data_IF_607691350861
#
_entry.id   IF_607691350861
#
_cell.length_a   1.000
_cell.length_b   1.000
_cell.length_c   1.000
_cell.angle_alpha   90.00
_cell.angle_beta   90.00
_cell.angle_gamma   90.00
#
_symmetry.space_group_name_H-M   'P 1'
#
loop_
_entity.id
_entity.type
_entity.pdbx_description
1 polymer ?
#
# COMPACT_ATOMS: atom_id res chain seq x y z
N UNK A 1 -32.88 -13.04 48.20
CA UNK A 1 -33.12 -11.84 46.79
C UNK A 1 -34.49 -11.91 46.22
N UNK A 2 -35.61 -11.04 46.13
CA UNK A 2 -36.35 -10.98 45.19
C UNK A 2 -35.40 -10.57 43.57
N UNK A 3 -35.77 -10.92 42.51
CA UNK A 3 -35.76 -10.41 41.42
C UNK A 3 -35.69 -8.35 41.40
N UNK A 4 -36.75 -8.32 41.80
CA UNK A 4 -37.23 -6.57 41.98
C UNK A 4 -35.85 -5.99 42.75
N UNK A 5 -35.84 -6.83 44.10
CA UNK A 5 -34.36 -6.33 45.07
C UNK A 5 -33.00 -5.92 43.95
N UNK A 6 -32.53 -7.24 43.11
CA UNK A 6 -31.49 -6.71 42.05
C UNK A 6 -31.33 -5.94 41.10
N UNK A 7 -32.75 -5.78 40.47
CA UNK A 7 -32.97 -4.18 39.74
C UNK A 7 -32.86 -3.53 40.23
N UNK A 8 -33.54 -3.19 41.53
CA UNK A 8 -33.31 -1.64 42.07
C UNK A 8 -32.27 -1.75 42.65
N UNK A 9 -31.47 -2.92 43.32
CA UNK A 9 -29.90 -2.81 43.19
C UNK A 9 -28.89 -2.15 41.79
N UNK A 10 -29.11 -2.77 40.59
CA UNK A 10 -28.75 -2.10 39.51
C UNK A 10 -29.07 -0.82 39.08
N UNK A 11 -30.26 -0.36 38.94
CA UNK A 11 -30.44 1.12 38.44
C UNK A 11 -30.07 1.75 39.78
N UNK A 12 -29.62 1.75 40.69
CA UNK A 12 -29.29 2.14 42.02
C UNK A 12 -27.87 2.47 42.13
N UNK A 13 -27.00 1.13 41.42
CA UNK A 13 -25.80 1.45 41.10
C UNK A 13 -24.92 1.55 39.96
N UNK A 14 -25.95 1.71 38.97
CA UNK A 14 -25.83 1.84 37.64
C UNK A 14 -24.86 2.86 37.21
N UNK A 15 -24.59 3.89 37.74
CA UNK A 15 -23.49 5.46 37.39
C UNK A 15 -22.33 5.04 38.01
N UNK A 16 -22.26 4.04 39.31
CA UNK A 16 -21.01 3.40 39.69
C UNK A 16 -20.27 2.46 39.38
N UNK A 17 -20.68 1.37 38.59
CA UNK A 17 -20.45 0.55 38.06
C UNK A 17 -20.06 0.92 36.52
N UNK A 18 -20.69 1.95 36.19
CA UNK A 18 -20.09 2.67 34.76
C UNK A 18 -18.63 3.17 35.13
N UNK A 19 -18.60 3.95 35.92
CA UNK A 19 -17.70 4.79 36.68
C UNK A 19 -16.54 4.14 36.65
N UNK A 20 -16.69 2.95 38.05
CA UNK A 20 -15.43 2.25 38.41
C UNK A 20 -15.14 1.30 36.99
N UNK A 21 -16.32 0.91 35.89
CA UNK A 21 -15.95 0.45 34.61
C UNK A 21 -14.82 1.25 33.53
N UNK A 22 -15.09 2.66 33.43
CA UNK A 22 -14.43 3.31 32.69
C UNK A 22 -12.88 3.73 33.45
N UNK A 23 -12.59 3.62 34.81
CA UNK A 23 -11.74 3.65 35.62
C UNK A 23 -10.94 2.09 35.10
N UNK A 24 -11.07 1.42 34.85
CA UNK A 24 -10.89 0.18 35.00
C UNK A 24 -10.30 0.22 33.83
N UNK A 25 -11.02 0.17 32.62
CA UNK A 25 -10.62 0.60 31.61
C UNK A 25 -9.29 1.47 31.09
N UNK A 26 -8.95 2.74 32.03
CA UNK A 26 -8.33 3.67 32.02
C UNK A 26 -7.11 3.17 32.26
N UNK A 27 -7.04 2.70 33.88
CA UNK A 27 -5.77 1.75 34.61
C UNK A 27 -5.25 0.40 33.48
N UNK A 28 -6.41 -0.21 32.98
CA UNK A 28 -5.93 -0.95 32.34
C UNK A 28 -4.79 -0.14 30.56
N UNK A 29 -5.63 0.53 30.27
CA UNK A 29 -4.94 0.92 28.98
C UNK A 29 -3.13 1.70 29.46
N UNK A 30 -3.26 2.50 30.71
CA UNK A 30 -2.17 2.71 31.55
C UNK A 30 -1.20 1.59 32.32
N UNK A 31 -1.64 0.51 32.12
CA UNK A 31 -0.92 -0.49 32.64
C UNK A 31 -0.40 -1.57 31.07
N UNK A 32 -0.71 -1.13 30.19
CA UNK A 32 -0.59 -1.51 28.89
C UNK A 32 0.45 -0.67 28.09
N UNK A 33 0.25 0.40 28.26
CA UNK A 33 1.69 1.49 27.72
C UNK A 33 2.71 1.40 28.68
N UNK A 34 2.33 1.38 30.40
CA UNK A 34 3.35 1.21 31.32
C UNK A 34 4.37 0.08 30.71
N UNK A 35 3.45 -1.17 30.33
CA UNK A 35 4.34 -2.56 30.10
C UNK A 35 5.08 -2.52 28.55
N UNK A 36 4.19 -1.43 28.03
CA UNK A 36 5.00 -1.45 26.52
C UNK A 36 6.10 -0.15 26.58
N UNK A 37 6.16 0.47 27.35
CA UNK A 37 7.71 1.14 27.34
C UNK A 37 8.67 0.73 28.31
N UNK A 38 8.22 -0.35 29.63
CA UNK A 38 9.46 -0.78 30.50
C UNK A 38 9.06 -2.33 29.93
N UNK A 39 8.82 -3.15 29.51
CA UNK A 39 9.02 -4.32 28.61
C UNK A 39 10.42 -4.42 27.69
N UNK A 40 10.16 -3.17 26.27
CA UNK A 40 11.01 -3.41 25.95
C UNK A 40 12.97 -3.02 26.21
N UNK A 41 12.86 -2.91 27.90
CA UNK A 41 14.09 -3.12 27.96
C UNK A 41 14.55 -4.44 28.93
N UNK A 42 13.74 -5.46 28.44
CA UNK A 42 14.27 -6.74 28.77
C UNK A 42 14.37 -7.62 27.29
N UNK A 43 13.77 -7.18 26.64
CA UNK A 43 13.23 -7.73 25.02
C UNK A 43 13.96 -6.99 24.14
N UNK A 44 15.23 -7.05 24.18
CA UNK A 44 16.09 -6.83 23.30
C UNK A 44 17.29 -7.85 22.64
N UNK A 45 16.72 -8.97 22.93
CA UNK A 45 17.54 -9.82 22.18
C UNK A 45 16.85 -11.09 21.58
N UNK A 46 16.11 -11.40 21.87
CA UNK A 46 15.10 -13.01 21.32
C UNK A 46 13.62 -12.50 21.19
N UNK A 47 13.14 -12.54 20.35
CA UNK A 47 11.36 -12.09 20.15
C UNK A 47 11.41 -12.15 18.54
N UNK A 48 11.94 -12.69 17.44
CA UNK A 48 11.87 -12.54 15.77
C UNK A 48 10.48 -13.06 15.53
N UNK A 49 9.27 -12.37 15.19
CA UNK A 49 8.38 -12.75 14.20
C UNK A 49 7.67 -10.69 13.62
N UNK A 50 7.92 -11.00 12.42
CA UNK A 50 6.94 -9.83 11.36
C UNK A 50 7.79 -8.47 11.13
N UNK A 51 8.24 -8.24 9.90
CA UNK A 51 8.42 -7.02 9.40
C UNK A 51 10.05 -6.03 9.52
N UNK A 52 10.08 -6.80 10.60
CA UNK A 52 11.58 -5.91 11.10
C UNK A 52 13.03 -6.08 10.08
N UNK A 53 12.86 -5.20 8.79
CA UNK A 53 13.74 -5.06 8.00
C UNK A 53 15.57 -5.45 8.42
N UNK A 54 16.19 -6.40 8.26
CA UNK A 54 17.21 -7.24 8.66
C UNK A 54 17.98 -6.02 8.77
N UNK A 55 18.79 -5.12 9.48
CA UNK A 55 19.92 -4.18 9.57
C UNK A 55 20.85 -4.90 8.47
N UNK A 56 21.58 -5.97 8.50
CA UNK A 56 22.18 -6.44 7.18
C UNK A 56 22.04 -6.29 5.96
N UNK A 57 20.68 -6.77 6.06
CA UNK A 57 19.98 -6.29 4.30
C UNK A 57 20.05 -5.43 4.19
N UNK A 58 19.85 -4.19 4.79
CA UNK A 58 19.32 -2.61 5.26
C UNK A 58 20.89 -2.36 4.22
N UNK A 59 21.97 -2.80 5.02
CA UNK A 59 23.22 -1.82 5.01
C UNK A 59 23.51 -2.54 3.37
N UNK A 60 23.62 -4.02 3.42
CA UNK A 60 23.74 -4.70 1.94
C UNK A 60 22.61 -3.91 0.34
N UNK A 61 21.56 -3.63 1.20
CA UNK A 61 21.01 -2.64 0.17
C UNK A 61 21.53 -1.01 -0.09
N UNK A 62 22.03 -0.36 0.96
CA UNK A 62 22.47 0.88 0.77
C UNK A 62 24.04 0.77 -0.20
N UNK A 63 24.36 -0.54 0.21
CA UNK A 63 25.93 -0.69 -0.25
C UNK A 63 25.73 -1.08 -1.45
N UNK A 64 24.79 -1.78 -2.48
CA UNK A 64 23.93 -1.87 -3.98
C UNK A 64 24.13 -0.97 -4.65
N UNK A 65 23.03 0.30 -3.48
CA UNK A 65 22.82 1.09 -4.27
C UNK A 65 24.04 2.29 -4.23
N UNK A 66 24.52 2.57 -3.84
CA UNK A 66 26.07 3.30 -3.61
C UNK A 66 26.89 2.94 -4.93
N UNK A 67 26.97 1.42 -5.09
CA UNK A 67 28.11 1.13 -6.07
C UNK A 67 27.19 1.27 -7.08
N UNK A 68 25.89 0.82 -7.47
CA UNK A 68 25.24 1.43 -8.78
C UNK A 68 25.47 2.86 -8.85
N UNK A 69 25.11 3.72 -8.17
CA UNK A 69 25.43 4.82 -8.29
C UNK A 69 26.91 5.58 -8.39
N UNK A 70 27.88 4.71 -7.98
CA UNK A 70 29.12 4.86 -8.68
C UNK A 70 29.59 4.59 -9.69
N UNK A 71 29.13 3.50 -10.46
CA UNK A 71 29.22 2.63 -11.53
C UNK A 71 28.59 3.38 -12.72
N UNK A 72 26.95 4.18 -12.57
CA UNK A 72 26.82 5.21 -13.41
C UNK A 72 27.68 6.63 -13.83
N UNK A 73 28.13 7.05 -12.84
CA UNK A 73 29.26 8.34 -13.03
C UNK A 73 30.24 7.84 -13.65
N UNK A 74 30.66 6.92 -14.23
CA UNK A 74 31.70 6.84 -15.18
C UNK A 74 31.23 7.39 -17.02
N UNK A 75 31.72 8.95 -16.88
CA UNK A 75 31.74 9.31 -18.29
C UNK A 75 32.20 8.75 -18.89
N UNK A 76 31.76 7.95 -20.63
CA UNK A 76 32.51 7.69 -21.54
C UNK A 76 33.74 8.04 -22.30
N UNK A 77 35.32 7.21 -21.87
CA UNK A 77 36.04 7.49 -22.17
C UNK A 77 36.73 6.84 -23.51
N UNK A 78 35.59 7.48 -24.67
CA UNK A 78 36.33 7.98 -26.22
C UNK A 78 37.72 7.37 -26.26
N UNK A 79 38.13 6.63 -26.98
CA UNK A 79 39.32 6.40 -27.72
C UNK A 79 39.58 7.84 -28.45
N UNK A 80 40.69 8.76 -28.16
CA UNK A 80 41.78 9.00 -29.21
C UNK A 80 42.92 9.39 -28.68
N UNK A 81 43.80 8.78 -29.60
CA UNK A 81 45.18 8.69 -29.17
C UNK A 81 46.39 10.28 -29.27
N UNK A 82 46.82 10.92 -28.78
CA UNK A 82 48.05 11.78 -28.36
C UNK A 82 48.90 11.21 -27.69
N UNK A 83 50.32 11.22 -27.81
CA UNK A 83 51.61 10.59 -27.11
C UNK A 83 52.08 11.87 -26.40
N UNK A 84 52.34 11.66 -24.99
CA UNK A 84 53.46 12.68 -24.44
C UNK A 84 54.25 12.15 -23.71
N UNK A 85 55.57 11.37 -24.38
CA UNK A 85 56.78 10.97 -23.13
C UNK A 85 56.84 12.16 -22.15
N UNK A 86 57.06 12.02 -21.00
CA UNK A 86 58.15 13.04 -20.40
C UNK A 86 58.64 11.62 -19.79
N UNK A 87 60.39 11.87 -19.89
CA UNK A 87 61.00 10.88 -19.38
C UNK A 87 61.39 10.79 -17.95
N UNK A 88 61.32 9.84 -17.43
CA UNK A 88 61.89 9.86 -15.95
C UNK A 88 63.48 10.05 -16.41
N UNK A 89 64.18 11.20 -15.42
CA UNK A 89 65.41 11.12 -15.51
C UNK A 89 65.76 10.74 -14.06
N UNK A 90 66.95 9.55 -13.92
CA UNK A 90 67.06 8.71 -12.88
C UNK A 90 68.04 9.02 -12.19
N UNK A 91 68.64 9.47 -11.91
CA UNK A 91 70.00 9.83 -11.00
C UNK A 91 69.97 11.30 -10.03
N UNK A 92 70.55 11.21 -9.06
CA UNK A 92 71.74 10.74 -8.50
C UNK A 92 71.95 10.86 -6.95
N UNK A 93 72.79 10.45 -6.71
CA UNK A 93 72.85 10.67 -4.76
C UNK A 93 73.14 11.69 -3.98
N UNK A 94 71.88 12.28 -3.84
CA UNK A 94 71.83 12.72 -2.10
C UNK A 94 72.55 13.78 -1.62
N UNK A 95 72.10 14.52 -0.71
CA UNK A 95 72.66 14.92 0.66
C UNK A 95 71.46 16.09 1.16
N UNK A 96 71.13 15.76 2.78
CA UNK A 96 70.75 16.64 3.81
C UNK A 96 71.53 17.54 4.23
N UNK A 97 71.15 18.55 5.43
CA UNK A 97 69.63 18.63 5.73
C UNK A 97 69.04 20.14 5.59
N UNK A 98 67.79 20.46 5.77
CA UNK A 98 66.96 21.16 6.77
C UNK A 98 65.27 21.27 6.49
N UNK A 99 64.93 21.59 7.83
CA UNK A 99 63.49 21.69 7.75
C UNK A 99 63.25 23.26 7.27
N UNK A 100 62.17 24.02 6.95
CA UNK A 100 60.86 24.29 8.17
C UNK A 100 60.00 23.59 7.69
N UNK A 101 58.99 23.43 9.25
CA UNK A 101 57.55 23.34 8.76
C UNK A 101 56.55 23.81 7.91
N UNK A 102 55.98 23.22 7.01
CA UNK A 102 54.80 23.78 6.35
C UNK A 102 53.39 22.90 6.80
N UNK A 103 53.11 23.43 7.54
CA UNK A 103 51.87 22.92 8.45
C UNK A 103 50.60 23.34 7.96
N UNK A 104 50.14 23.39 6.40
CA UNK A 104 48.50 23.77 6.33
C UNK A 104 47.99 23.09 5.23
N UNK A 105 46.87 22.04 5.90
CA UNK A 105 45.50 22.28 4.71
C UNK A 105 45.65 21.97 3.38
N UNK A 106 45.77 20.84 3.06
CA UNK A 106 45.37 20.38 2.20
C UNK A 106 43.65 19.81 2.32
N UNK A 107 43.04 20.78 2.11
CA UNK A 107 41.56 21.03 2.04
C UNK A 107 41.24 20.14 0.61
N UNK A 108 40.27 19.62 0.65
CA UNK A 108 39.61 18.92 -0.71
C UNK A 108 39.17 20.06 -1.52
N UNK A 109 38.99 20.04 -2.80
CA UNK A 109 38.67 20.85 -3.39
C UNK A 109 37.54 20.23 -3.84
N UNK A 110 36.61 20.61 -3.82
CA UNK A 110 35.38 20.09 -4.11
C UNK A 110 35.06 20.72 -5.60
N UNK A 111 34.59 19.84 -6.81
CA UNK A 111 34.96 20.28 -7.79
C UNK A 111 33.65 21.02 -7.88
N UNK A 112 33.92 21.66 -9.39
CA UNK A 112 32.61 23.06 -9.16
C UNK A 112 31.42 22.37 -9.04
N UNK A 113 31.08 20.68 -10.23
CA UNK A 113 30.30 20.34 -10.78
C UNK A 113 29.66 19.35 -9.21
N UNK A 114 30.49 18.95 -8.34
CA UNK A 114 29.61 18.73 -7.03
C UNK A 114 29.15 19.94 -6.46
N UNK A 115 29.48 20.94 -6.81
CA UNK A 115 28.68 22.13 -5.79
C UNK A 115 27.28 22.33 -6.89
N UNK A 116 27.36 21.88 -7.99
CA UNK A 116 25.97 22.33 -9.12
C UNK A 116 25.12 21.39 -9.00
N UNK A 117 25.58 19.69 -8.44
CA UNK A 117 24.75 18.59 -7.51
C UNK A 117 24.32 18.91 -6.91
N UNK A 118 24.83 19.39 -5.60
CA UNK A 118 24.42 19.55 -4.50
C UNK A 118 23.35 20.77 -4.29
N UNK A 119 23.73 21.42 -4.89
CA UNK A 119 22.40 22.39 -5.44
C UNK A 119 21.15 21.93 -5.60
N UNK A 120 21.33 21.30 -6.90
CA UNK A 120 20.30 20.37 -7.52
C UNK A 120 19.43 19.38 -6.33
N UNK A 121 20.48 18.74 -5.85
CA UNK A 121 19.69 17.76 -4.63
C UNK A 121 19.36 18.18 -3.16
N UNK A 122 20.07 19.82 -2.96
CA UNK A 122 18.76 20.91 -2.00
C UNK A 122 18.15 21.21 -2.40
N UNK A 123 17.69 22.08 -3.65
CA UNK A 123 16.42 22.45 -4.53
C UNK A 123 15.46 21.13 -4.76
N UNK A 124 15.77 20.17 -4.81
CA UNK A 124 14.91 18.62 -4.75
C UNK A 124 14.35 18.48 -3.58
N UNK A 125 15.43 18.63 -2.52
CA UNK A 125 14.67 18.12 -0.81
C UNK A 125 13.76 19.27 -0.44
N UNK A 126 13.99 20.69 -0.74
CA UNK A 126 13.36 21.80 -0.17
C UNK A 126 11.75 21.61 -0.92
N UNK A 127 11.45 21.43 -2.26
CA UNK A 127 10.48 21.03 -2.97
C UNK A 127 9.63 19.58 -1.98
N UNK A 128 10.64 18.76 -1.53
CA UNK A 128 9.94 17.59 -1.13
C UNK A 128 9.31 17.85 0.23
N UNK A 129 10.02 18.53 1.18
CA UNK A 129 10.19 19.43 2.32
C UNK A 129 8.61 20.00 2.05
N UNK A 130 8.34 21.40 1.40
CA UNK A 130 7.34 21.70 1.22
C UNK A 130 5.94 20.81 0.74
N UNK A 131 6.36 19.87 0.01
CA UNK A 131 5.53 19.19 -0.33
C UNK A 131 4.89 17.95 0.77
N UNK A 132 5.67 17.91 1.60
CA UNK A 132 5.25 16.74 2.74
C UNK A 132 4.35 17.89 3.88
N UNK A 133 5.37 18.98 4.13
CA UNK A 133 4.24 20.07 4.94
C UNK A 133 2.74 20.33 4.36
N UNK A 134 2.97 20.39 3.04
CA UNK A 134 1.15 20.80 2.42
C UNK A 134 0.68 19.14 2.61
N UNK A 135 1.02 18.49 2.53
CA UNK A 135 0.08 16.98 2.90
C UNK A 135 0.06 16.87 4.59
N UNK A 136 0.89 17.33 5.35
CA UNK A 136 0.36 17.42 6.87
C UNK A 136 -0.60 18.11 6.90
N UNK A 137 -0.71 19.69 6.75
CA UNK A 137 -1.95 20.42 7.07
C UNK A 137 -3.23 19.92 6.00
N UNK A 138 -2.96 19.34 5.23
CA UNK A 138 -4.01 18.63 4.81
C UNK A 138 -4.80 17.46 5.71
N UNK A 139 -3.94 16.61 6.34
CA UNK A 139 -4.37 15.67 6.90
C UNK A 139 -4.72 16.45 8.46
N UNK A 140 -4.06 17.86 8.70
CA UNK A 140 -4.38 17.91 10.23
C UNK A 140 -5.76 18.99 9.93
N UNK A 141 -6.21 19.38 9.09
CA UNK A 141 -7.38 19.95 8.53
C UNK A 141 -8.59 18.47 8.43
N UNK A 142 -8.23 17.31 7.72
CA UNK A 142 -9.41 16.36 7.85
C UNK A 142 -9.83 15.68 9.09
N UNK A 143 -8.32 15.94 9.87
CA UNK A 143 -8.47 15.19 11.36
C UNK A 143 -9.37 15.99 11.94
N UNK A 144 -9.31 17.30 11.94
CA UNK A 144 -10.33 18.11 12.98
C UNK A 144 -11.71 18.44 12.05
N UNK A 145 -12.25 18.13 10.94
CA UNK A 145 -13.13 17.95 10.06
C UNK A 145 -14.27 16.60 10.92
N UNK A 146 -13.03 15.39 10.58
CA UNK A 146 -13.67 14.28 10.74
C UNK A 146 -13.70 14.23 12.79
N UNK A 147 -13.24 15.21 13.47
CA UNK A 147 -13.38 15.29 15.31
C UNK A 147 -14.89 15.75 15.21
N UNK A 148 -14.37 17.19 14.48
CA UNK A 148 -16.21 17.73 14.63
C UNK A 148 -17.24 17.43 13.97
N UNK A 149 -17.24 16.38 13.09
CA UNK A 149 -18.02 15.58 12.80
C UNK A 149 -18.57 14.68 13.73
N UNK A 150 -17.36 13.61 14.57
CA UNK A 150 -17.80 13.10 15.55
C UNK A 150 -18.07 13.78 17.25
N UNK A 151 -17.50 14.78 17.24
CA UNK A 151 -18.49 15.58 18.62
C UNK A 151 -19.84 15.97 18.31
N UNK A 152 -20.28 16.61 16.83
CA UNK A 152 -21.75 16.54 16.28
C UNK A 152 -22.28 15.93 16.25
N UNK A 153 -22.01 14.90 15.81
CA UNK A 153 -22.72 13.06 15.87
C UNK A 153 -23.02 12.51 17.58
N UNK A 154 -22.94 12.78 18.41
CA UNK A 154 -22.25 12.40 20.36
C UNK A 154 -23.13 13.68 20.31
N UNK A 155 -23.85 14.72 19.99
CA UNK A 155 -24.55 16.12 20.71
C UNK A 155 -26.00 15.48 20.10
N UNK A 156 -26.41 14.59 19.38
CA UNK A 156 -27.71 14.75 18.94
C UNK A 156 -27.91 13.54 19.90
N UNK A 157 -29.62 13.24 20.19
CA UNK A 157 -30.21 11.92 20.84
C UNK A 157 -30.07 10.86 19.84
N UNK A 158 -29.56 9.68 20.40
CA UNK A 158 -29.40 8.16 19.39
C UNK A 158 -30.91 8.41 18.74
N UNK A 159 -30.96 8.77 17.62
CA UNK A 159 -32.13 8.12 16.31
C UNK A 159 -30.90 7.13 15.97
N UNK A 160 -31.55 6.00 16.64
CA UNK A 160 -30.61 4.74 15.79
C UNK A 160 -31.01 4.25 14.62
N UNK A 161 -30.74 4.99 13.14
CA UNK A 161 -30.62 4.52 12.35
C UNK A 161 -29.52 4.24 11.60
N UNK A 162 -28.82 5.42 11.43
CA UNK A 162 -27.13 5.50 10.38
C UNK A 162 -26.67 4.19 10.82
N UNK A 163 -26.24 3.92 12.24
CA UNK A 163 -25.27 2.88 12.52
C UNK A 163 -25.48 1.34 11.84
N UNK A 164 -26.73 1.28 11.96
CA UNK A 164 -26.67 -0.16 10.81
C UNK A 164 -26.36 -0.04 9.06
N UNK A 165 -26.74 1.51 8.79
CA UNK A 165 -25.73 1.46 7.23
C UNK A 165 -24.58 1.60 7.73
N UNK A 166 -23.95 2.18 8.53
CA UNK A 166 -22.61 2.32 8.66
C UNK A 166 -21.68 0.95 8.46
N UNK A 167 -22.22 0.28 9.56
CA UNK A 167 -22.09 -1.47 9.52
C UNK A 167 -22.47 -2.10 8.59
N UNK A 168 -23.00 -2.25 7.35
CA UNK A 168 -23.72 -2.88 6.68
C UNK A 168 -22.00 -2.39 5.54
N UNK A 169 -22.21 -0.86 5.41
CA UNK A 169 -21.12 -0.41 4.63
C UNK A 169 -19.55 -0.60 4.85
N UNK A 170 -18.96 -0.77 6.17
CA UNK A 170 -17.86 -1.16 6.92
C UNK A 170 -17.56 -2.69 6.41
N UNK A 171 -18.65 -3.90 6.63
CA UNK A 171 -18.92 -5.57 6.07
C UNK A 171 -18.44 -5.30 4.52
N UNK A 172 -18.96 -4.27 3.58
CA UNK A 172 -19.22 -4.08 2.16
C UNK A 172 -17.41 -3.92 1.79
N UNK A 173 -17.13 -3.20 2.49
CA UNK A 173 -15.46 -2.39 2.53
C UNK A 173 -14.53 -3.45 3.15
N UNK A 174 -14.63 -4.91 4.15
CA UNK A 174 -14.14 -5.38 4.31
C UNK A 174 -14.24 -6.79 3.74
N UNK A 175 -15.35 -7.44 3.15
CA UNK A 175 -15.17 -8.29 2.08
C UNK A 175 -14.83 -7.71 0.83
N UNK A 176 -14.53 -6.99 0.28
CA UNK A 176 -13.92 -6.25 -0.98
C UNK A 176 -12.33 -6.15 -0.85
N UNK A 177 -12.07 -6.16 0.59
CA UNK A 177 -10.33 -6.19 0.72
C UNK A 177 -9.95 -7.63 0.88
N UNK A 178 -11.06 -8.43 1.28
CA UNK A 178 -10.53 -9.69 1.55
C UNK A 178 -10.14 -10.34 -0.07
N UNK A 179 -11.73 -10.00 -1.18
CA UNK A 179 -11.87 -10.23 -2.50
C UNK A 179 -10.08 -9.69 -3.17
N UNK A 180 -10.21 -8.48 -2.94
CA UNK A 180 -8.24 -7.97 -3.27
C UNK A 180 -7.42 -8.77 -2.82
N UNK A 181 -7.31 -9.20 -1.64
CA UNK A 181 -5.64 -10.12 -1.05
C UNK A 181 -6.12 -11.31 -1.56
N UNK A 182 -7.52 -12.16 -1.86
CA UNK A 182 -7.21 -13.35 -3.07
C UNK A 182 -6.84 -13.22 -4.52
N UNK A 183 -7.31 -11.84 -4.65
CA UNK A 183 -6.81 -11.13 -6.12
C UNK A 183 -5.24 -11.70 -6.06
N UNK A 184 -4.80 -10.89 -5.27
CA UNK A 184 -3.19 -11.02 -5.70
C UNK A 184 -2.14 -11.73 -5.08
N UNK A 185 -3.05 -12.82 -4.50
CA UNK A 185 -2.23 -14.18 -4.43
C UNK A 185 -2.38 -15.20 -5.96
N UNK A 186 -3.67 -14.42 -5.90
CA UNK A 186 -3.64 -15.46 -7.67
C UNK A 186 -2.86 -15.10 -9.02
N UNK A 187 -2.65 -13.48 -8.62
CA UNK A 187 -1.74 -12.58 -9.56
C UNK A 187 -0.28 -13.26 -9.33
N UNK A 188 0.29 -13.46 -8.54
CA UNK A 188 1.54 -13.77 -7.90
C UNK A 188 1.91 -15.05 -8.19
N UNK A 189 0.65 -15.95 -7.92
CA UNK A 189 0.93 -17.67 -8.53
C UNK A 189 0.93 -17.65 -10.16
N UNK A 190 0.16 -16.81 -10.98
CA UNK A 190 -0.26 -16.42 -12.54
C UNK A 190 1.25 -16.01 -12.61
N UNK A 191 2.00 -15.00 -12.19
CA UNK A 191 3.39 -14.55 -12.46
C UNK A 191 4.42 -15.41 -12.72
N UNK A 192 4.45 -16.68 -11.06
CA UNK A 192 5.03 -17.77 -10.80
C UNK A 192 5.15 -18.54 -12.29
N UNK A 193 3.63 -19.60 -12.43
CA UNK A 193 3.13 -20.18 -13.62
C UNK A 193 3.55 -19.28 -14.56
N UNK A 194 3.90 -18.25 -15.32
CA UNK A 194 4.70 -17.71 -16.34
C UNK A 194 6.23 -17.85 -16.44
N UNK A 195 6.99 -17.37 -15.63
CA UNK A 195 8.30 -18.03 -15.17
C UNK A 195 8.65 -19.74 -15.59
N UNK A 196 7.96 -20.04 -14.92
CA UNK A 196 7.56 -21.88 -15.12
C UNK A 196 7.87 -22.14 -16.50
N UNK A 197 6.68 -22.08 -17.19
CA UNK A 197 6.30 -21.52 -18.76
C UNK A 197 7.35 -21.07 -19.26
N UNK A 198 7.90 -19.91 -19.32
CA UNK A 198 9.01 -19.67 -19.77
C UNK A 198 10.86 -20.18 -19.74
N UNK A 199 10.36 -20.75 -18.47
CA UNK A 199 11.84 -21.77 -18.06
C UNK A 199 11.75 -23.00 -19.00
N UNK A 200 10.38 -23.69 -19.11
CA UNK A 200 9.95 -24.61 -19.62
C UNK A 200 10.07 -24.96 -20.68
N UNK A 201 10.10 -23.69 -21.71
CA UNK A 201 9.74 -23.09 -23.43
C UNK A 201 11.65 -23.23 -23.37
N UNK A 202 12.42 -22.77 -22.75
CA UNK A 202 13.63 -22.67 -22.78
C UNK A 202 14.50 -23.89 -23.11
N UNK A 203 14.14 -24.75 -21.83
CA UNK A 203 14.70 -25.86 -21.94
C UNK A 203 14.23 -27.01 -23.16
N UNK A 204 13.24 -26.80 -23.30
CA UNK A 204 12.42 -27.58 -24.66
C UNK A 204 12.99 -27.06 -25.83
N UNK A 205 13.24 -25.86 -26.67
CA UNK A 205 14.61 -25.39 -27.17
C UNK A 205 15.41 -25.69 -27.51
N UNK A 206 16.39 -25.63 -26.23
CA UNK A 206 17.61 -26.00 -25.80
C UNK A 206 17.86 -27.85 -26.29
N UNK A 207 16.46 -28.49 -25.68
CA UNK A 207 16.47 -30.25 -25.93
C UNK A 207 16.11 -30.29 -27.45
N UNK A 208 15.49 -29.41 -28.03
CA UNK A 208 15.72 -29.53 -29.37
C UNK A 208 16.69 -29.09 -30.34
N UNK A 209 17.43 -28.30 -30.20
CA UNK A 209 18.69 -27.85 -30.43
C UNK A 209 19.70 -28.90 -30.26
N UNK A 210 19.96 -28.81 -29.43
CA UNK A 210 20.65 -30.34 -28.98
C UNK A 210 20.38 -31.09 -29.06
N UNK A 211 20.08 -31.76 -30.33
CA UNK A 211 19.50 -33.32 -30.60
C UNK A 211 20.59 -34.18 -30.78
N UNK A 212 20.28 -35.23 -29.55
CA UNK A 212 21.28 -36.31 -29.54
C UNK A 212 22.32 -36.52 -28.45
N UNK A 213 22.36 -36.27 -27.27
CA UNK A 213 23.41 -36.96 -26.00
C UNK A 213 22.13 -36.72 -24.56
N UNK A 214 21.31 -37.67 -24.22
CA UNK A 214 21.05 -38.20 -22.91
C UNK A 214 21.81 -37.97 -21.71
N UNK A 215 22.49 -37.43 -20.67
CA UNK A 215 23.34 -37.44 -20.02
C UNK A 215 23.36 -38.53 -19.05
N UNK A 216 23.61 -39.44 -19.16
CA UNK A 216 23.86 -41.14 -18.73
C UNK A 216 25.14 -40.80 -17.64
N UNK A 217 24.63 -39.80 -16.38
CA UNK A 217 25.94 -39.76 -15.47
C UNK A 217 24.91 -39.44 -14.23
N UNK A 218 24.87 -40.29 -13.17
CA UNK A 218 24.49 -39.80 -11.88
C UNK A 218 25.73 -39.65 -10.88
N UNK A 219 25.77 -38.60 -10.20
CA UNK A 219 26.70 -38.21 -9.47
C UNK A 219 26.17 -38.93 -7.79
N UNK A 220 26.95 -39.81 -7.25
CA UNK A 220 26.86 -40.67 -6.50
C UNK A 220 27.67 -39.92 -5.78
N UNK A 221 27.82 -39.89 -4.35
CA UNK A 221 28.58 -38.96 -3.17
C UNK A 221 28.31 -37.94 -3.16
N UNK A 222 27.69 -37.07 -1.95
CA UNK A 222 27.59 -37.51 -0.76
C UNK A 222 29.02 -37.45 0.64
N UNK A 223 28.44 -36.81 1.26
CA UNK A 223 29.38 -36.38 2.37
C UNK A 223 28.17 -36.01 3.38
N UNK A 224 27.94 -36.32 4.76
CA UNK A 224 26.93 -36.13 6.21
C UNK A 224 27.23 -36.01 7.15
N UNK A 225 26.11 -35.04 7.59
CA UNK A 225 25.77 -34.78 8.82
C UNK A 225 24.49 -35.06 8.70
N UNK A 226 23.35 -35.69 9.34
CA UNK A 226 23.09 -35.74 11.28
C UNK A 226 22.50 -34.58 11.73
N UNK A 227 21.28 -34.99 12.62
CA UNK A 227 20.58 -36.10 12.64
C UNK A 227 19.48 -35.68 13.30
N UNK A 228 18.37 -35.86 13.98
CA UNK A 228 17.37 -37.86 14.13
C UNK A 228 16.15 -37.60 13.90
N UNK A 229 15.29 -38.20 13.03
CA UNK A 229 13.91 -38.51 13.34
C UNK A 229 12.83 -37.51 12.64
N UNK A 230 11.71 -38.11 12.55
CA UNK A 230 11.10 -39.33 12.61
C UNK A 230 10.30 -39.55 11.35
N UNK A 231 9.68 -40.63 11.03
CA UNK A 231 8.37 -41.33 9.88
C UNK A 231 7.10 -41.97 10.32
N UNK A 232 6.53 -40.83 9.36
CA UNK A 232 4.86 -42.14 9.61
C UNK A 232 4.06 -41.46 8.61
N UNK A 233 3.62 -42.79 8.01
CA UNK A 233 2.13 -42.68 7.31
C UNK A 233 2.74 -41.87 5.63
N UNK A 234 2.56 -42.92 4.66
CA UNK A 234 2.29 -42.25 3.31
C UNK A 234 0.86 -42.07 3.08
N UNK A 235 -0.47 -40.71 3.13
CA UNK A 235 -1.19 -40.55 2.29
C UNK A 235 -2.08 -41.66 1.82
N UNK A 236 -3.23 -42.46 1.97
CA UNK A 236 -3.94 -42.93 1.00
C UNK A 236 -4.63 -42.44 0.31
N UNK A 237 -5.17 -42.84 -0.68
CA UNK A 237 -5.96 -41.94 -2.18
C UNK A 237 -7.15 -41.26 -1.03
N UNK A 238 -7.13 -39.96 -1.47
CA UNK A 238 -8.56 -39.37 -1.08
C UNK A 238 -9.83 -39.78 -2.19
N UNK A 239 -10.80 -40.04 -1.14
CA UNK A 239 -11.84 -40.60 -1.81
C UNK A 239 -12.71 -39.29 -2.59
N UNK A 240 -13.12 -40.06 -3.73
CA UNK A 240 -13.90 -39.11 -4.80
C UNK A 240 -15.13 -38.60 -4.03
N UNK A 241 -15.82 -37.18 -4.03
CA UNK A 241 -16.49 -36.81 -3.25
C UNK A 241 -18.16 -36.98 -3.42
N UNK A 242 -18.95 -37.40 -3.06
CA UNK A 242 -19.80 -37.86 -3.21
C UNK A 242 -20.79 -36.61 -3.73
N UNK A 243 -21.88 -36.52 -4.61
CA UNK A 243 -22.91 -35.41 -4.71
C UNK A 243 -23.36 -34.88 -3.44
N UNK A 244 -22.91 -33.60 -3.29
CA UNK A 244 -23.81 -33.04 -2.23
C UNK A 244 -25.89 -32.53 -2.94
N UNK A 245 -26.45 -33.25 -2.00
CA UNK A 245 -27.76 -32.94 -2.28
C UNK A 245 -27.94 -31.17 -2.43
N UNK A 246 -29.21 -30.93 -3.52
CA UNK A 246 -29.54 -29.81 -3.86
C UNK A 246 -30.50 -28.85 -2.54
N UNK A 247 -29.97 -28.05 -2.09
CA UNK A 247 -30.67 -27.39 -1.16
C UNK A 247 -32.14 -27.09 -1.64
N UNK A 248 -33.19 -27.24 -0.47
CA UNK A 248 -34.79 -27.57 -0.88
C UNK A 248 -34.91 -25.92 -0.63
N UNK A 249 -35.83 -25.60 -1.86
CA UNK A 249 -36.22 -24.27 -1.75
C UNK A 249 -36.81 -24.14 -0.33
N UNK A 250 -36.67 -22.68 0.32
CA UNK A 250 -36.99 -22.35 1.63
C UNK A 250 -38.79 -21.44 0.85
N UNK A 251 -39.30 -21.40 2.07
CA UNK A 251 -40.76 -20.74 1.31
C UNK A 251 -40.58 -19.31 1.49
N UNK A 252 -41.30 -18.45 0.47
CA UNK A 252 -41.54 -17.26 -0.36
C UNK A 252 -41.96 -16.66 1.41
N UNK A 253 -41.23 -15.39 1.90
CA UNK A 253 -41.95 -14.74 3.05
C UNK A 253 -42.70 -13.84 1.95
N UNK A 254 -43.65 -13.71 2.71
CA UNK A 254 -45.36 -12.34 2.28
C UNK A 254 -44.72 -11.24 2.88
N UNK A 255 -44.51 -10.30 2.12
CA UNK A 255 -44.39 -8.93 2.76
C UNK A 255 -45.77 -8.55 3.38
N UNK A 256 -45.80 -8.49 4.67
CA UNK A 256 -46.60 -7.82 5.53
C UNK A 256 -47.04 -6.02 5.38
N UNK A 257 -48.24 -5.95 5.21
CA UNK A 257 -48.25 -4.40 4.97
C UNK A 257 -47.67 -3.24 5.95
N UNK A 258 -47.34 -1.97 5.30
CA UNK A 258 -47.44 -0.69 6.12
C UNK A 258 -48.14 -0.56 7.56
N UNK A 259 -46.96 -0.01 8.71
CA UNK A 259 -47.40 1.16 9.40
C UNK A 259 -47.21 2.35 9.29
N UNK A 260 -48.64 2.92 8.72
CA UNK A 260 -48.64 4.57 8.21
C UNK A 260 -48.27 5.47 9.32
N UNK A 261 -46.82 6.52 8.67
CA UNK A 261 -45.90 6.97 9.68
C UNK A 261 -47.45 8.24 10.06
N UNK A 262 -47.87 8.99 10.76
CA UNK A 262 -48.58 9.82 10.94
C UNK A 262 -48.20 11.34 10.44
N UNK A 263 -48.66 12.46 9.67
CA UNK A 263 -48.64 13.71 9.87
C UNK A 263 -48.45 14.56 11.15
N UNK A 264 -47.73 15.36 11.79
CA UNK A 264 -47.81 15.74 12.92
C UNK A 264 -47.13 17.25 12.61
N UNK A 265 -47.89 18.32 12.26
CA UNK A 265 -47.09 19.53 11.92
C UNK A 265 -47.30 20.24 13.34
N UNK A 266 -46.76 22.26 12.82
CA UNK A 266 -46.91 22.70 14.10
C UNK A 266 -45.43 22.99 14.95
N UNK A 267 -45.04 24.27 15.02
CA UNK A 267 -43.13 24.71 14.98
C UNK A 267 -43.01 25.73 16.19
N UNK A 268 -41.43 25.72 16.06
CA UNK A 268 -40.90 26.82 17.11
C UNK A 268 -40.08 27.43 16.08
N UNK A 269 -39.52 28.78 16.30
CA UNK A 269 -38.69 29.58 16.12
C UNK A 269 -37.96 29.99 17.03
N UNK A 270 -37.18 30.61 16.52
CA UNK A 270 -35.81 31.97 17.35
C UNK A 270 -34.62 31.04 17.67
N UNK A 271 -33.55 31.24 17.60
CA UNK A 271 -32.77 32.60 16.23
C UNK A 271 -31.56 32.29 16.44
N UNK A 272 -31.19 32.81 15.48
CA UNK A 272 -29.80 33.50 15.20
C UNK A 272 -28.29 32.50 14.15
N UNK A 273 -28.89 32.61 12.57
CA UNK A 273 -27.96 31.69 11.40
C UNK A 273 -28.19 32.38 10.54
N UNK A 274 -29.12 33.52 10.48
CA UNK A 274 -29.70 34.11 9.01
C UNK A 274 -29.22 34.82 8.06
N UNK A 275 -27.86 34.09 7.35
CA UNK A 275 -26.95 34.42 6.49
C UNK A 275 -25.85 33.69 6.07
N UNK A 276 -25.69 32.46 6.23
CA UNK A 276 -24.86 31.23 5.81
C UNK A 276 -25.69 30.89 4.75
N UNK A 277 -26.40 29.77 4.64
CA UNK A 277 -27.06 28.90 4.32
C UNK A 277 -27.68 28.72 2.80
N UNK A 278 -28.51 30.02 2.80
CA UNK A 278 -29.37 30.27 1.37
C UNK A 278 -28.57 30.29 -0.06
N UNK A 279 -27.45 30.60 -0.51
CA UNK A 279 -26.72 30.03 -1.24
C UNK A 279 -26.03 29.01 -1.34
N UNK A 280 -25.45 28.63 -0.12
CA UNK A 280 -25.05 27.41 -0.19
C UNK A 280 -25.56 26.42 -0.32
N UNK A 281 -27.41 26.51 0.09
CA UNK A 281 -28.54 25.08 -0.45
C UNK A 281 -28.33 25.43 -2.14
N UNK A 282 -28.38 26.55 -2.56
CA UNK A 282 -28.90 26.82 -3.57
C UNK A 282 -27.15 26.52 -4.54
N UNK A 283 -26.59 26.30 -4.07
CA UNK A 283 -25.46 25.86 -4.78
C UNK A 283 -25.56 24.51 -4.82
N UNK A 284 -25.95 23.70 -3.82
CA UNK A 284 -26.09 22.24 -3.43
C UNK A 284 -26.82 21.81 -4.02
N UNK A 285 -28.21 22.47 -4.71
CA UNK A 285 -29.20 22.37 -5.49
C UNK A 285 -29.08 22.49 -7.00
N UNK A 286 -28.38 23.18 -8.02
CA UNK A 286 -27.78 23.44 -8.60
C UNK A 286 -26.49 22.35 -9.23
N UNK A 287 -25.68 22.07 -7.90
CA UNK A 287 -25.12 20.90 -8.35
C UNK A 287 -25.40 19.61 -8.15
N UNK A 288 -26.97 18.92 -7.42
CA UNK A 288 -27.20 18.03 -7.87
C UNK A 288 -28.53 17.56 -8.26
N UNK A 289 -28.28 18.95 -9.32
CA UNK A 289 -29.27 18.67 -10.45
C UNK A 289 -28.27 18.39 -11.99
N UNK A 290 -27.27 19.39 -11.79
CA UNK A 290 -25.96 19.16 -13.00
C UNK A 290 -25.74 17.51 -13.10
N UNK A 291 -25.62 16.97 -11.61
CA UNK A 291 -25.44 15.30 -11.36
C UNK A 291 -26.47 14.34 -12.21
N UNK A 292 -28.19 14.91 -11.55
CA UNK A 292 -28.62 14.25 -12.62
C UNK A 292 -29.17 14.68 -14.04
N UNK A 293 -28.48 15.80 -14.95
CA UNK A 293 -28.00 15.89 -15.99
C UNK A 293 -27.16 14.42 -16.61
N UNK A 294 -25.98 14.21 -15.98
CA UNK A 294 -25.17 13.79 -16.27
C UNK A 294 -25.68 12.26 -16.47
N UNK A 295 -26.59 11.32 -15.59
CA UNK A 295 -26.77 10.23 -15.32
C UNK A 295 -27.72 10.14 -16.39
N UNK A 296 -28.97 10.87 -17.00
CA UNK A 296 -29.22 11.06 -18.23
C UNK A 296 -28.10 11.36 -19.34
N UNK A 297 -27.00 11.33 -19.49
CA UNK A 297 -25.82 11.01 -20.57
C UNK A 297 -25.56 9.71 -20.34
N UNK A 298 -24.96 9.02 -19.05
CA UNK A 298 -24.85 7.77 -18.97
C UNK A 298 -25.85 6.82 -19.54
N UNK A 299 -27.18 6.87 -19.29
CA UNK A 299 -28.59 6.13 -19.73
C UNK A 299 -28.47 6.31 -21.05
N UNK A 300 -28.12 7.28 -22.23
CA UNK A 300 -28.11 7.54 -23.82
C UNK A 300 -26.31 6.64 -23.94
N UNK A 301 -25.40 6.34 -23.42
CA UNK A 301 -24.43 6.13 -23.49
C UNK A 301 -24.34 4.77 -23.61
N UNK A 302 -25.38 4.35 -22.58
CA UNK A 302 -25.87 2.65 -22.07
C UNK A 302 -26.40 1.92 -23.00
N UNK A 303 -27.35 2.36 -23.92
CA UNK A 303 -27.83 1.90 -25.39
C UNK A 303 -27.16 1.54 -25.83
N UNK A 304 -26.51 0.19 -26.09
CA UNK A 304 -25.12 0.12 -26.93
C UNK A 304 -25.24 -0.18 -28.35
N UNK A 305 -26.59 0.53 -29.18
CA UNK A 305 -26.76 0.04 -30.36
C UNK A 305 -25.84 1.14 -31.07
N UNK A 306 -25.42 2.32 -30.70
CA UNK A 306 -24.08 2.70 -31.47
C UNK A 306 -22.95 2.80 -31.40
N UNK A 307 -22.55 1.56 -30.57
CA UNK A 307 -20.96 0.68 -30.79
C UNK A 307 -20.95 0.12 -31.86
N UNK A 308 -21.71 -0.28 -33.17
CA UNK A 308 -21.72 -0.62 -34.52
C UNK A 308 -20.52 0.29 -35.87
N UNK A 309 -20.81 1.48 -35.36
CA UNK A 309 -20.53 2.27 -36.37
C UNK A 309 -18.87 3.07 -35.78
N UNK A 310 -18.28 2.76 -35.29
CA UNK A 310 -17.06 3.57 -34.96
C UNK A 310 -15.84 2.49 -35.05
N UNK A 311 -16.38 1.08 -35.08
CA UNK A 311 -15.39 0.39 -35.72
C UNK A 311 -14.62 0.38 -36.67
N UNK A 312 -15.40 0.76 -37.94
CA UNK A 312 -14.55 1.19 -38.91
C UNK A 312 -13.59 2.52 -38.75
N UNK A 313 -14.09 3.79 -37.99
CA UNK A 313 -12.90 4.79 -37.72
C UNK A 313 -11.56 4.23 -36.84
N UNK A 314 -12.06 2.89 -36.26
CA UNK A 314 -10.92 2.22 -35.16
C UNK A 314 -9.75 1.82 -36.49
N UNK A 315 -10.27 1.16 -37.10
CA UNK A 315 -9.61 0.45 -38.44
C UNK A 315 -8.71 1.63 -39.65
N UNK A 316 -9.71 2.80 -39.70
CA UNK A 316 -9.06 3.51 -40.57
C UNK A 316 -7.83 4.94 -39.91
N UNK A 317 -7.65 4.64 -38.70
CA UNK A 317 -7.03 4.87 -37.81
C UNK A 317 -5.85 3.91 -37.68
N UNK A 318 -5.65 2.35 -37.78
CA UNK A 318 -4.69 1.70 -37.45
C UNK A 318 -4.32 1.95 -39.09
N UNK A 319 -4.76 2.19 -40.44
CA UNK A 319 -4.53 2.41 -41.46
C UNK A 319 -3.60 3.69 -41.73
N UNK A 320 -4.26 4.61 -41.13
CA UNK A 320 -3.07 5.82 -41.21
C UNK A 320 -1.85 5.71 -40.75
N UNK A 321 -2.09 5.08 -39.52
CA UNK A 321 -0.46 4.88 -38.52
C UNK A 321 0.02 3.91 -39.16
N UNK A 322 0.08 3.07 -39.92
CA UNK A 322 0.93 1.87 -40.90
C UNK A 322 1.49 3.47 -42.23
N UNK A 323 0.38 3.89 -42.82
CA UNK A 323 0.94 4.86 -43.64
C UNK A 323 1.78 6.06 -43.13
N UNK A 324 1.49 6.05 -42.00
CA UNK A 324 2.81 7.18 -41.24
C UNK A 324 3.92 6.45 -40.82
N UNK A 325 4.12 5.63 -40.70
CA UNK A 325 5.57 4.44 -39.89
C UNK A 325 6.15 4.29 -41.46
N UNK A 326 4.88 4.02 -42.46
CA UNK A 326 6.23 3.22 -43.84
C UNK A 326 6.63 4.25 -44.36
N UNK A 327 6.14 5.92 -44.16
CA UNK A 327 6.27 6.61 -45.38
C UNK A 327 7.70 7.50 -44.29
N UNK A 328 8.33 6.83 -43.60
CA UNK A 328 9.32 7.42 -42.74
C UNK A 328 10.40 6.80 -42.69
N UNK A 329 10.19 5.71 -43.36
CA UNK A 329 11.43 4.49 -43.34
C UNK A 329 12.10 5.22 -45.04
#
# INVERSE_FOLDING_TARGET
>A
MTIEQVLHFFDQHNTAIIEGLIAAIILLGLFLGYRGIFSKKSISSDLGAGGGVDAAQLEKTLQKILDNQSAGARPGKAHAEESLEVAFDEGDAGTEPQEPATKATGAPQESPAEVAQLRLTLNESQKKIEILQAQLTVAETKASENAAAAEAASAAPAAGGNNAEMEAQLRDLEARLAEYEIISEDIADLSRFREENEKLKAELEVAKAGGGSAPASAPAGGEEVGEVVQAEAAPAATPEPEPIPEPTPAPEVTPEPEPVVQESAAPVQEAGSELIDDDLMKEFAAAVEGQKALDKVADKAGDGKAAAESKDENNQLMNEFENFVSKKS
#
